data_IF_522078909823
#
_entry.id   IF_522078909823
#
_cell.length_a   1.000
_cell.length_b   1.000
_cell.length_c   1.000
_cell.angle_alpha   90.00
_cell.angle_beta   90.00
_cell.angle_gamma   90.00
#
_symmetry.space_group_name_H-M   'P 1'
#
loop_
_entity.id
_entity.type
_entity.pdbx_description
1 polymer ?
#
# COMPACT_ATOMS: atom_id res chain seq x y z
N UNK A 1 -14.79 -1.77 -8.82
CA UNK A 1 -13.49 -1.40 -7.87
C UNK A 1 -13.22 -0.29 -6.61
N UNK A 2 -12.89 0.24 -5.45
CA UNK A 2 -12.77 0.69 -4.93
C UNK A 2 -12.76 2.01 -5.48
N UNK A 3 -13.64 3.03 -4.61
CA UNK A 3 -13.53 4.42 -4.72
C UNK A 3 -13.27 5.22 -3.60
N UNK A 4 -12.28 5.75 -3.33
CA UNK A 4 -12.24 6.15 -1.97
C UNK A 4 -12.23 7.95 -1.68
N UNK A 5 -13.21 8.43 -1.40
CA UNK A 5 -13.70 9.48 -0.58
C UNK A 5 -13.59 9.84 0.02
N UNK A 6 -13.95 11.53 1.01
CA UNK A 6 -13.44 12.46 -0.12
C UNK A 6 -11.74 12.18 -0.36
N UNK A 7 -11.03 12.81 -1.25
CA UNK A 7 -10.23 13.55 -1.47
C UNK A 7 -9.62 15.01 -1.38
N UNK A 8 -8.69 15.89 -0.43
CA UNK A 8 -7.96 16.53 -0.41
C UNK A 8 -6.91 17.33 -1.62
N UNK A 9 -6.64 17.90 -1.64
CA UNK A 9 -5.50 18.77 -2.14
C UNK A 9 -4.26 18.92 -1.01
N UNK A 10 -4.59 18.18 0.18
CA UNK A 10 -3.26 18.09 1.25
C UNK A 10 -2.18 17.30 0.88
N UNK A 11 -0.69 17.59 0.65
CA UNK A 11 -0.11 16.96 0.50
C UNK A 11 0.79 16.40 2.35
N UNK A 12 0.85 14.61 2.57
CA UNK A 12 1.32 14.84 4.07
C UNK A 12 2.77 13.81 3.34
N UNK A 13 3.40 15.01 3.46
CA UNK A 13 5.25 14.91 3.22
C UNK A 13 5.85 13.59 4.37
N UNK A 14 6.78 12.94 3.62
CA UNK A 14 7.15 11.94 4.72
C UNK A 14 8.73 12.24 4.59
N UNK A 15 9.15 11.97 5.83
CA UNK A 15 10.21 12.15 6.42
C UNK A 15 11.47 10.99 5.50
N UNK A 16 12.69 11.05 5.57
CA UNK A 16 13.86 10.58 5.04
C UNK A 16 13.79 9.03 5.94
N UNK A 17 13.34 9.24 6.95
CA UNK A 17 13.29 7.73 7.90
C UNK A 17 12.14 7.61 8.09
N UNK A 18 10.68 7.47 7.31
CA UNK A 18 9.62 6.56 7.05
C UNK A 18 10.31 5.91 6.59
N UNK A 19 9.52 4.55 6.86
CA UNK A 19 9.25 3.40 6.73
C UNK A 19 8.20 2.45 6.76
N UNK A 20 7.04 2.40 5.27
CA UNK A 20 5.96 2.31 6.10
C UNK A 20 5.62 0.71 5.34
N UNK A 21 5.02 -0.08 6.23
CA UNK A 21 5.23 -1.51 6.07
C UNK A 21 3.99 -2.05 6.04
N UNK A 22 3.51 -3.36 4.92
CA UNK A 22 2.32 -3.82 5.29
C UNK A 22 2.41 -5.47 5.13
N UNK A 23 1.89 -6.39 5.22
CA UNK A 23 1.48 -8.05 4.95
C UNK A 23 -0.04 -7.82 4.28
N UNK A 24 0.31 -8.82 3.49
CA UNK A 24 -1.50 -9.79 3.20
C UNK A 24 -1.49 -10.72 3.22
N UNK A 25 -2.42 -11.72 3.31
CA UNK A 25 -2.60 -12.29 2.80
C UNK A 25 -2.40 -13.12 1.65
N UNK A 26 -2.57 -14.32 0.63
CA UNK A 26 -2.50 -14.50 -0.51
C UNK A 26 -3.74 -13.81 -1.28
N UNK A 27 -5.01 -13.72 -0.82
CA UNK A 27 -6.41 -12.76 -0.84
C UNK A 27 -5.79 -11.39 -1.33
N UNK A 28 -5.23 -11.02 -0.91
CA UNK A 28 -4.60 -8.91 -0.75
C UNK A 28 -5.18 -8.47 0.71
N UNK A 29 -5.72 -9.35 1.60
CA UNK A 29 -6.72 -8.83 3.16
C UNK A 29 -5.30 -8.57 3.66
N UNK A 30 -5.34 -7.08 4.15
CA UNK A 30 -4.08 -6.77 5.73
C UNK A 30 -3.77 -7.62 6.57
N UNK A 31 -2.48 -7.88 7.17
CA UNK A 31 -2.74 -8.78 8.07
C UNK A 31 -1.59 -8.12 9.44
N UNK A 32 -0.73 -7.12 8.44
CA UNK A 32 0.52 -6.35 9.42
C UNK A 32 0.56 -5.04 8.92
N UNK A 33 0.06 -4.00 9.78
CA UNK A 33 0.81 -2.73 9.44
C UNK A 33 1.60 -2.21 10.44
N UNK A 34 3.07 -1.46 10.13
CA UNK A 34 3.20 -1.22 11.36
C UNK A 34 3.35 0.33 11.46
N UNK A 35 4.02 0.95 12.39
CA UNK A 35 3.61 2.51 13.72
C UNK A 35 3.56 3.45 12.13
N UNK A 36 4.31 3.47 11.34
CA UNK A 36 4.44 4.84 10.42
C UNK A 36 3.57 4.67 9.54
N UNK A 37 2.86 3.26 9.12
CA UNK A 37 1.61 3.17 8.42
C UNK A 37 0.56 4.05 9.11
N UNK A 38 0.43 3.45 10.22
CA UNK A 38 -0.70 4.10 10.85
C UNK A 38 -0.95 5.51 10.85
N UNK A 39 0.46 6.16 11.63
CA UNK A 39 1.14 7.83 12.10
C UNK A 39 0.69 8.05 10.22
N UNK A 40 1.16 7.42 9.05
CA UNK A 40 0.99 8.96 7.54
C UNK A 40 -0.93 8.57 7.70
N UNK A 41 -1.33 7.52 7.67
CA UNK A 41 -2.33 7.48 6.59
C UNK A 41 -4.04 7.52 7.25
N UNK A 42 -3.33 7.71 8.79
CA UNK A 42 -4.44 8.34 9.78
C UNK A 42 -5.36 7.48 10.25
N UNK A 43 -5.04 5.42 9.32
CA UNK A 43 -6.39 4.54 9.90
C UNK A 43 -6.04 4.18 11.32
N UNK A 44 -6.67 3.65 12.08
CA UNK A 44 -6.12 2.43 13.34
C UNK A 44 -5.98 0.85 12.87
N UNK A 45 -5.22 0.10 13.42
CA UNK A 45 -4.79 -0.85 13.19
C UNK A 45 -6.15 -1.52 12.94
N UNK A 46 -7.18 -1.40 13.62
CA UNK A 46 -8.57 -1.87 13.91
C UNK A 46 -9.36 -1.94 12.30
N UNK A 47 -9.21 -0.68 11.91
CA UNK A 47 -9.62 -0.31 10.80
C UNK A 47 -9.13 -0.74 9.55
N UNK A 48 -7.49 -1.34 9.70
CA UNK A 48 -6.75 -2.14 8.11
C UNK A 48 -7.03 -3.45 8.74
N UNK A 49 -6.45 -4.05 9.49
CA UNK A 49 -6.43 -5.61 9.16
C UNK A 49 -7.68 -6.27 8.95
N UNK A 50 -7.61 -7.16 7.99
CA UNK A 50 -8.29 -7.80 7.12
C UNK A 50 -9.36 -7.09 6.25
N UNK A 51 -9.17 -5.76 6.04
CA UNK A 51 -9.43 -5.17 4.53
C UNK A 51 -8.45 -5.40 3.64
N UNK A 52 -9.12 -5.57 2.21
CA UNK A 52 -8.40 -5.22 0.71
C UNK A 52 -7.64 -4.30 1.35
N UNK A 53 -5.74 -4.19 0.76
CA UNK A 53 -4.91 -3.24 0.37
C UNK A 53 -5.36 -1.95 -0.58
N UNK A 54 -6.70 -2.14 -1.15
CA UNK A 54 -7.14 -0.86 -1.68
C UNK A 54 -7.53 0.35 -0.74
N UNK A 55 -7.93 -0.14 0.58
CA UNK A 55 -8.43 0.86 1.26
C UNK A 55 -7.41 2.45 1.14
N UNK A 56 -6.14 2.50 0.96
CA UNK A 56 -5.21 3.08 0.98
C UNK A 56 -4.91 3.98 -0.94
N UNK A 57 -5.82 3.08 -1.57
CA UNK A 57 -5.86 3.56 -2.94
C UNK A 57 -6.18 4.88 -3.42
N UNK A 58 -5.40 5.53 -3.58
CA UNK A 58 -6.29 7.37 -4.58
C UNK A 58 -6.53 7.15 -5.40
N UNK A 59 -8.13 7.57 -5.97
CA UNK A 59 -8.66 7.50 -6.92
C UNK A 59 -8.18 8.06 -8.45
N UNK A 60 -7.19 8.53 -8.07
CA UNK A 60 -6.11 9.46 -9.13
C UNK A 60 -5.37 8.14 -9.63
N UNK A 61 -5.33 7.40 -8.99
CA UNK A 61 -4.17 6.38 -9.70
C UNK A 61 -4.88 5.72 -10.63
N UNK A 62 -4.25 5.39 -11.95
CA UNK A 62 -4.38 4.18 -13.11
C UNK A 62 -5.12 2.72 -12.15
N UNK A 63 -6.24 2.78 -13.03
CA UNK A 63 -6.16 0.82 -12.30
C UNK A 63 -5.05 0.17 -13.19
N UNK A 64 -4.29 0.46 -14.03
CA UNK A 64 -3.98 -0.44 -14.76
C UNK A 64 -1.95 -0.51 -13.81
N UNK A 65 -2.01 0.56 -12.69
CA UNK A 65 -1.02 0.54 -11.88
C UNK A 65 -0.78 -0.67 -11.15
N UNK A 66 -2.34 -0.78 -10.46
CA UNK A 66 -2.13 -1.97 -9.67
C UNK A 66 -2.86 -2.74 -10.46
N UNK A 67 -2.65 -3.62 -11.49
CA UNK A 67 -3.28 -4.55 -12.20
C UNK A 67 -1.94 -5.17 -12.69
N UNK A 68 -1.12 -3.80 -13.15
CA UNK A 68 0.57 -4.30 -13.55
C UNK A 68 1.16 -4.98 -11.94
N UNK A 69 0.98 -4.16 -10.71
CA UNK A 69 1.85 -4.91 -9.49
C UNK A 69 1.03 -6.34 -9.02
N UNK A 70 -0.32 -6.29 -8.99
CA UNK A 70 -1.12 -8.03 -9.09
C UNK A 70 -0.41 -8.95 -9.82
N UNK A 71 -0.49 -8.22 -10.84
CA UNK A 71 0.53 -9.60 -11.77
C UNK A 71 1.38 -9.99 -12.22
N UNK A 72 2.29 -9.28 -11.39
CA UNK A 72 3.78 -9.24 -11.37
C UNK A 72 4.42 -10.51 -9.89
N UNK A 73 3.53 -9.81 -8.82
CA UNK A 73 3.58 -10.12 -7.33
C UNK A 73 2.49 -11.61 -7.26
N UNK A 74 1.74 -11.64 -8.23
CA UNK A 74 1.47 -13.34 -7.80
C UNK A 74 1.46 -14.74 -8.96
N UNK A 75 2.87 -13.93 -9.66
CA UNK A 75 3.55 -15.09 -10.56
C UNK A 75 5.13 -14.91 -9.75
N UNK A 76 5.33 -14.28 -8.63
CA UNK A 76 6.37 -14.69 -7.99
C UNK A 76 7.08 -13.47 -7.79
N UNK A 77 6.98 -12.29 -8.97
CA UNK A 77 7.94 -11.51 -9.27
C UNK A 77 7.85 -10.01 -8.20
N UNK A 78 8.70 -9.44 -7.98
CA UNK A 78 9.08 -8.20 -6.72
C UNK A 78 8.34 -7.05 -8.62
N UNK A 79 8.13 -6.30 -7.36
CA UNK A 79 6.95 -4.88 -8.51
C UNK A 79 7.80 -3.59 -7.56
N UNK A 80 8.29 -2.29 -8.33
CA UNK A 80 8.40 -1.37 -7.64
C UNK A 80 8.09 -0.16 -8.19
N UNK A 81 7.45 0.55 -7.65
CA UNK A 81 6.90 2.08 -8.92
C UNK A 81 6.29 2.57 -7.24
N UNK A 82 6.20 4.06 -8.54
CA UNK A 82 5.80 5.54 -7.21
C UNK A 82 3.84 5.29 -7.26
N UNK A 83 3.69 5.20 -6.05
CA UNK A 83 2.02 4.96 -5.34
C UNK A 83 1.65 6.50 -5.21
N UNK A 84 0.59 6.93 -5.56
CA UNK A 84 -0.19 7.99 -4.39
C UNK A 84 -1.59 7.16 -4.03
N UNK A 85 -0.94 7.18 -2.47
CA UNK A 85 -1.85 7.07 -1.67
C UNK A 85 -2.72 7.69 -0.48
N UNK A 86 -3.87 7.43 -0.23
CA UNK A 86 -4.99 8.11 0.30
C UNK A 86 -5.00 7.90 1.74
N UNK A 87 -4.91 9.19 2.98
CA UNK A 87 -4.91 9.36 3.87
C UNK A 87 -6.89 9.04 4.10
N UNK A 88 -7.19 8.68 5.58
CA UNK A 88 -8.16 8.41 5.86
C UNK A 88 -8.94 9.44 5.86
N UNK A 89 -8.55 11.16 5.95
CA UNK A 89 -9.07 12.47 5.86
C UNK A 89 -9.34 12.95 4.55
N UNK A 90 -8.56 11.90 3.56
CA UNK A 90 -8.68 12.43 1.99
C UNK A 90 -7.27 12.68 1.79
N UNK A 91 -6.56 13.60 2.87
CA UNK A 91 -5.51 13.98 2.50
C UNK A 91 -4.15 12.61 1.42
N UNK A 92 -3.08 13.22 0.73
CA UNK A 92 -2.51 11.96 0.03
C UNK A 92 -1.07 12.48 0.12
N UNK A 93 -0.51 11.29 0.02
CA UNK A 93 1.23 11.19 0.34
C UNK A 93 1.62 10.28 -0.74
N UNK A 94 2.76 10.12 -1.36
CA UNK A 94 3.30 9.65 -2.44
C UNK A 94 4.86 8.91 -1.67
N UNK A 95 4.57 7.95 -2.64
CA UNK A 95 5.97 7.07 -2.27
C UNK A 95 6.29 6.10 -3.26
N UNK A 96 7.68 5.55 -2.97
CA UNK A 96 7.93 4.43 -4.00
C UNK A 96 7.77 3.16 -3.24
N UNK A 97 7.04 2.52 -3.69
CA UNK A 97 6.76 0.90 -3.28
C UNK A 97 7.10 -0.17 -4.23
N UNK A 98 7.80 -0.79 -2.71
CA UNK A 98 8.38 -2.21 -3.18
C UNK A 98 7.55 -3.12 -3.01
N UNK A 99 7.09 -3.94 -3.68
CA UNK A 99 5.86 -5.19 -2.95
C UNK A 99 6.79 -6.59 -3.81
N UNK A 100 6.34 -7.55 -3.04
CA UNK A 100 6.98 -8.81 -3.13
C UNK A 100 6.49 -9.88 -2.59
N UNK A 101 6.11 -11.12 -3.02
CA UNK A 101 5.56 -12.39 -2.21
C UNK A 101 6.67 -13.07 -1.08
N UNK A 102 5.53 -13.98 -0.57
CA UNK A 102 5.59 -14.23 0.62
C UNK A 102 6.00 -15.62 0.40
N UNK A 103 6.98 -16.26 0.51
CA UNK A 103 6.80 -18.08 -0.31
C UNK A 103 7.46 -18.59 0.97
N UNK A 104 6.24 -19.31 1.46
CA UNK A 104 6.62 -20.60 2.37
C UNK A 104 6.46 -21.95 1.56
N UNK A 105 7.49 -22.75 1.95
CA UNK A 105 7.05 -24.24 1.46
C UNK A 105 6.61 -24.52 -0.31
N UNK A 106 7.61 -22.92 -0.82
CA UNK A 106 6.98 -23.36 -2.38
C UNK A 106 6.00 -22.83 -2.86
N UNK A 107 5.16 -22.11 -1.71
CA UNK A 107 3.99 -21.72 -1.88
C UNK A 107 3.67 -20.16 -2.01
N UNK A 108 3.14 -19.52 -2.31
CA UNK A 108 2.86 -17.77 -2.03
C UNK A 108 1.72 -18.06 -1.02
N UNK A 109 1.98 -17.32 -0.05
CA UNK A 109 1.48 -17.63 1.07
C UNK A 109 0.92 -16.07 1.50
N UNK A 110 1.36 -15.01 1.15
CA UNK A 110 0.69 -13.53 1.16
C UNK A 110 1.76 -12.79 0.37
N UNK A 111 1.92 -11.18 0.55
CA UNK A 111 3.21 -10.17 0.04
C UNK A 111 3.18 -9.53 0.80
N UNK A 112 4.38 -8.68 0.76
CA UNK A 112 4.60 -7.74 1.72
C UNK A 112 5.07 -6.50 1.00
N UNK A 113 4.84 -5.18 1.22
CA UNK A 113 5.06 -4.02 0.74
C UNK A 113 5.67 -3.07 1.61
N UNK A 114 6.77 -2.55 1.23
CA UNK A 114 7.59 -1.55 1.86
C UNK A 114 7.98 -0.50 1.13
N UNK A 115 6.95 0.84 1.68
CA UNK A 115 7.27 2.38 0.72
C UNK A 115 8.32 3.04 2.01
N UNK A 116 8.51 4.03 1.04
CA UNK A 116 9.65 5.02 1.30
C UNK A 116 9.13 6.52 0.69
N UNK A 117 9.37 7.66 1.33
CA UNK A 117 9.77 9.01 0.30
C UNK A 117 9.46 8.54 -1.08
N UNK A 118 8.98 9.23 -1.88
CA UNK A 118 9.28 9.69 -3.25
C UNK A 118 10.02 10.71 -3.38
N UNK A 119 11.24 10.28 -3.98
CA UNK A 119 11.89 11.44 -4.03
C UNK A 119 11.87 11.98 -5.31
N UNK A 120 11.79 13.69 -5.49
CA UNK A 120 11.55 14.01 -7.29
C UNK A 120 12.49 13.92 -8.03
#
# INVERSE_FOLDING_TARGET
MRINQPVTNNEVHLTDNTVIVSRTDAGGRIQFVNEDFLRISGFTREELIGQPHNIVRHPDMPVEAFEDLWRDIKIGKAWSGYVKNRCKNGDYYWVIANASPIVENGSITGFISIRTKAEP
#
